data_IF_863224030296
#
_entry.id   IF_863224030296
#
_cell.length_a   1.000
_cell.length_b   1.000
_cell.length_c   1.000
_cell.angle_alpha   90.00
_cell.angle_beta   90.00
_cell.angle_gamma   90.00
#
_symmetry.space_group_name_H-M   'P 1'
#
loop_
_entity.id
_entity.type
_entity.pdbx_description
1 polymer ?
#
# COMPACT_ATOMS: atom_id res chain seq x y z
N UNK A 1 0.24 -13.35 4.53
CA UNK A 1 1.79 -13.68 3.90
C UNK A 1 2.93 -12.10 4.84
N UNK A 2 3.84 -12.20 4.56
CA UNK A 2 4.42 -11.21 5.03
C UNK A 2 6.00 -10.84 4.06
N UNK A 3 6.62 -9.83 4.09
CA UNK A 3 7.84 -9.76 3.35
C UNK A 3 8.99 -8.98 4.37
N UNK A 4 10.08 -9.01 4.99
CA UNK A 4 10.54 -8.51 6.10
C UNK A 4 11.79 -8.30 5.39
N UNK A 5 12.42 -7.04 6.11
CA UNK A 5 14.35 -6.71 5.44
C UNK A 5 14.42 -6.35 6.90
N UNK A 6 15.51 -5.75 7.10
CA UNK A 6 16.29 -5.37 8.55
C UNK A 6 15.58 -4.11 8.90
N UNK A 7 14.96 -3.33 8.26
CA UNK A 7 14.03 -1.93 8.65
C UNK A 7 12.96 -1.70 8.16
N UNK A 8 12.85 -2.44 7.62
CA UNK A 8 10.91 -2.62 7.21
C UNK A 8 10.32 -3.75 7.26
N UNK A 9 8.68 -4.25 7.47
CA UNK A 9 7.76 -5.04 7.05
C UNK A 9 6.74 -4.73 6.55
N UNK A 10 5.92 -5.36 5.76
CA UNK A 10 5.09 -5.44 5.09
C UNK A 10 4.28 -6.75 5.23
N UNK A 11 3.09 -6.80 5.87
CA UNK A 11 2.26 -7.72 5.94
C UNK A 11 0.74 -7.96 5.61
N UNK A 12 0.58 -8.69 5.19
CA UNK A 12 -0.96 -8.67 5.01
C UNK A 12 -1.75 -10.00 5.84
N UNK A 13 -2.79 -9.47 5.91
CA UNK A 13 -3.58 -10.06 7.39
C UNK A 13 -5.35 -10.33 6.28
N UNK A 14 -5.44 -11.11 6.11
CA UNK A 14 -6.43 -12.08 5.29
C UNK A 14 -7.80 -11.38 6.56
N UNK A 15 -8.01 -11.90 7.43
CA UNK A 15 -9.09 -12.00 8.16
C UNK A 15 -9.41 -10.06 8.35
N UNK A 16 -8.34 -9.64 8.21
CA UNK A 16 -8.72 -8.01 8.29
C UNK A 16 -8.67 -7.10 7.16
N UNK A 17 -8.54 -8.09 5.83
CA UNK A 17 -8.08 -7.73 4.57
C UNK A 17 -7.29 -6.45 4.68
N UNK A 18 -6.05 -6.24 5.56
CA UNK A 18 -5.32 -5.28 5.78
C UNK A 18 -3.68 -5.39 5.26
N UNK A 19 -3.36 -4.67 4.54
CA UNK A 19 -1.65 -4.29 4.31
C UNK A 19 -1.35 -3.56 5.06
N UNK A 20 -0.39 -4.24 5.58
CA UNK A 20 0.35 -3.35 7.07
C UNK A 20 1.49 -3.03 6.43
N UNK A 21 2.28 -1.64 6.47
CA UNK A 21 3.80 -1.44 5.49
C UNK A 21 5.02 -1.36 6.55
N UNK A 22 5.32 -1.13 7.77
CA UNK A 22 6.40 -0.71 8.92
C UNK A 22 8.14 -0.19 8.05
N UNK A 23 8.30 0.95 8.79
CA UNK A 23 9.64 0.86 9.30
C UNK A 23 10.14 2.01 7.94
N UNK A 24 11.22 1.59 7.29
CA UNK A 24 12.07 2.17 6.13
C UNK A 24 11.73 1.60 4.71
N UNK A 25 11.44 2.04 3.66
CA UNK A 25 11.18 1.49 2.56
C UNK A 25 12.23 2.07 1.20
N UNK A 26 13.40 1.97 1.87
CA UNK A 26 14.48 2.60 0.60
C UNK A 26 15.14 1.52 -0.09
N UNK A 27 14.81 0.43 -0.48
CA UNK A 27 14.95 -0.20 -1.57
C UNK A 27 15.33 0.32 -2.84
N UNK A 28 16.33 0.02 -3.91
CA UNK A 28 16.66 0.34 -5.13
C UNK A 28 16.28 -0.63 -6.30
N UNK A 29 15.35 0.70 -7.22
CA UNK A 29 14.86 -0.15 -8.31
C UNK A 29 13.88 -0.96 -8.33
N UNK A 30 12.75 -1.51 -9.54
CA UNK A 30 12.32 -2.10 -9.48
C UNK A 30 12.64 -4.12 -8.31
N UNK A 31 13.76 -4.63 -8.89
CA UNK A 31 14.36 -5.47 -8.47
C UNK A 31 14.50 -5.27 -6.47
N UNK A 32 14.82 -4.66 -5.76
CA UNK A 32 14.64 -4.31 -4.64
C UNK A 32 13.23 -4.33 -3.91
N UNK A 33 11.90 -4.25 -5.00
CA UNK A 33 11.01 -3.80 -4.61
C UNK A 33 9.58 -5.54 -4.81
N UNK A 34 10.46 -6.52 -5.42
CA UNK A 34 10.36 -7.40 -5.82
C UNK A 34 9.63 -8.71 -5.13
N UNK A 35 10.14 -8.83 -4.52
CA UNK A 35 9.21 -9.49 -3.06
C UNK A 35 7.79 -8.63 -2.67
N UNK A 36 7.68 -7.05 -2.84
CA UNK A 36 6.98 -6.42 -2.39
C UNK A 36 5.49 -7.00 -3.21
N UNK A 37 6.28 -6.28 -4.24
CA UNK A 37 5.08 -6.28 -5.14
C UNK A 37 4.66 -7.60 -5.91
N UNK A 38 5.02 -9.14 -5.22
CA UNK A 38 4.74 -10.16 -5.54
C UNK A 38 3.72 -10.32 -4.21
N UNK A 39 3.98 -9.76 -2.85
CA UNK A 39 3.07 -9.95 -2.20
C UNK A 39 1.36 -8.97 -2.66
N UNK A 40 1.94 -7.61 -3.42
CA UNK A 40 0.68 -6.55 -3.75
C UNK A 40 -0.20 -7.23 -4.69
N UNK A 41 0.53 -8.32 -5.44
CA UNK A 41 0.06 -9.21 -6.82
C UNK A 41 -0.57 -10.22 -5.90
N UNK A 42 -0.51 -11.06 -5.24
CA UNK A 42 -1.70 -11.77 -4.71
C UNK A 42 -2.42 -11.58 -3.62
N UNK A 43 -2.44 -10.21 -3.01
CA UNK A 43 -3.55 -9.61 -2.49
C UNK A 43 -4.67 -9.26 -3.13
N UNK A 44 -3.99 -8.36 -4.31
CA UNK A 44 -4.93 -8.42 -5.50
C UNK A 44 -5.53 -9.36 -5.82
N UNK A 45 -4.72 -10.77 -6.16
CA UNK A 45 -5.20 -11.77 -6.85
C UNK A 45 -6.15 -12.16 -5.95
N UNK A 46 -6.00 -12.12 -4.44
CA UNK A 46 -6.67 -13.07 -2.97
C UNK A 46 -8.14 -11.57 -2.92
N UNK A 47 -8.18 -10.76 -3.44
CA UNK A 47 -9.09 -9.55 -3.46
C UNK A 47 -10.24 -9.94 -4.30
N UNK A 48 -11.36 -10.30 -3.76
CA UNK A 48 -13.03 -10.59 -4.85
C UNK A 48 -13.36 -8.74 -5.09
N UNK A 49 -14.25 -8.60 -5.83
CA UNK A 49 -15.13 -7.41 -6.20
C UNK A 49 -15.88 -7.52 -5.10
N UNK A 50 -16.10 -5.66 -5.11
CA UNK A 50 -17.67 -5.86 -3.53
C UNK A 50 -16.58 -5.67 -1.86
N UNK A 51 -15.47 -5.91 -2.63
CA UNK A 51 -14.66 -6.19 -0.59
C UNK A 51 -13.72 -4.40 -0.56
N UNK A 52 -14.07 -4.52 0.58
CA UNK A 52 -12.89 -3.33 0.72
C UNK A 52 -11.69 -3.76 1.32
N UNK A 53 -10.30 -3.30 1.29
CA UNK A 53 -9.10 -3.19 1.57
C UNK A 53 -8.89 -2.39 2.38
N UNK A 54 -7.54 -2.49 3.16
CA UNK A 54 -6.82 -1.38 4.01
C UNK A 54 -5.48 -1.79 3.64
N UNK A 55 -4.58 -0.40 3.08
CA UNK A 55 -3.18 -0.22 3.61
C UNK A 55 -3.11 0.63 4.51
N UNK A 56 -2.61 0.05 5.60
CA UNK A 56 -2.19 0.72 6.85
C UNK A 56 -0.30 1.17 6.74
N UNK A 57 -0.30 2.48 6.24
CA UNK A 57 0.97 2.94 6.16
C UNK A 57 1.47 3.49 7.70
N UNK A 58 0.72 4.04 8.88
CA UNK A 58 1.24 4.50 10.05
C UNK A 58 2.36 4.43 10.75
N UNK A 59 2.93 3.38 10.95
CA UNK A 59 4.21 3.13 11.22
C UNK A 59 5.47 2.74 9.96
N UNK A 60 4.82 3.69 8.43
CA UNK A 60 5.72 3.77 7.46
C UNK A 60 6.95 5.20 7.68
N UNK A 61 7.83 4.94 7.69
CA UNK A 61 8.69 6.05 8.84
C UNK A 61 9.06 6.53 7.80
N UNK A 62 9.85 6.37 6.43
CA UNK A 62 9.98 6.25 5.30
C UNK A 62 9.72 5.65 4.00
N UNK A 63 9.09 6.31 2.67
CA UNK A 63 9.31 5.44 1.37
C UNK A 63 9.88 6.00 0.34
N UNK A 64 10.88 5.59 -0.43
CA UNK A 64 11.44 6.19 -1.44
C UNK A 64 10.20 6.70 -3.00
N UNK A 65 11.16 6.87 -3.99
CA UNK A 65 10.39 6.94 -5.12
C UNK A 65 9.56 5.57 -5.52
N UNK A 66 10.57 4.71 -6.02
CA UNK A 66 10.32 3.44 -6.39
C UNK A 66 9.13 2.90 -5.06
N UNK A 67 9.13 2.63 -4.13
CA UNK A 67 8.36 2.42 -3.43
C UNK A 67 7.00 3.17 -3.68
N UNK A 68 7.09 4.69 -3.49
CA UNK A 68 5.68 4.70 -4.08
C UNK A 68 4.95 4.35 -5.87
N UNK A 69 5.64 4.35 -6.06
CA UNK A 69 5.59 3.84 -7.54
C UNK A 69 5.10 2.26 -7.55
N UNK A 70 5.91 1.55 -6.29
CA UNK A 70 5.21 0.52 -6.35
C UNK A 70 3.55 0.10 -5.47
N UNK A 71 3.69 0.90 -4.46
CA UNK A 71 2.25 1.25 -4.44
C UNK A 71 0.85 1.73 -4.77
N UNK A 72 1.58 2.77 -6.08
CA UNK A 72 0.74 3.52 -7.23
C UNK A 72 0.36 2.27 -8.21
N UNK A 73 1.24 1.37 -8.62
CA UNK A 73 1.04 -0.07 -9.22
C UNK A 73 0.08 -1.14 -8.47
N UNK A 74 -0.23 -0.83 -7.24
CA UNK A 74 -0.90 -1.76 -6.73
C UNK A 74 -2.16 -0.85 -6.40
N UNK A 75 -2.44 0.05 -6.40
CA UNK A 75 -3.87 0.71 -6.43
C UNK A 75 -4.51 0.52 -8.18
N UNK A 76 -3.60 0.95 -8.77
CA UNK A 76 -4.00 0.48 -10.43
C UNK A 76 -4.98 -0.93 -10.62
N UNK A 77 -3.83 -1.89 -9.89
CA UNK A 77 -4.62 -2.96 -9.88
C UNK A 77 -5.87 -3.57 -9.18
N UNK A 78 -5.90 -3.01 -8.01
CA UNK A 78 -7.08 -2.95 -7.27
C UNK A 78 -8.38 -2.43 -8.02
N UNK A 79 -8.07 -0.83 -8.11
CA UNK A 79 -9.23 -0.39 -9.57
C UNK A 79 -9.66 -1.03 -10.50
N UNK A 80 -8.75 -2.31 -11.59
CA UNK A 80 -8.58 -2.29 -12.89
C UNK A 80 -9.25 -3.46 -12.11
N UNK A 81 -9.54 -4.54 -11.26
CA UNK A 81 -10.62 -5.34 -10.77
C UNK A 81 -11.94 -4.87 -10.74
N UNK A 82 -11.91 -4.11 -10.63
CA UNK A 82 -13.63 -2.95 -10.38
C UNK A 82 -14.08 -3.55 -8.65
N UNK A 83 -14.92 -2.51 -8.73
CA UNK A 83 -15.98 -2.97 -6.89
C UNK A 83 -15.03 -3.10 -5.80
N UNK A 84 -13.71 -2.49 -5.86
CA UNK A 84 -12.92 -2.40 -4.69
C UNK A 84 -13.14 -1.32 -4.04
N UNK A 85 -13.61 -1.39 -2.86
CA UNK A 85 -12.79 -0.11 -1.89
C UNK A 85 -11.69 -0.04 -1.37
N UNK A 86 -10.79 0.98 -1.48
CA UNK A 86 -9.31 1.19 -0.62
C UNK A 86 -9.41 2.33 0.52
N UNK A 87 -9.18 1.54 1.77
CA UNK A 87 -8.93 2.62 3.15
C UNK A 87 -7.41 2.91 2.74
N UNK A 88 -6.51 3.97 2.79
CA UNK A 88 -5.25 4.05 3.45
C UNK A 88 -5.28 4.86 4.68
N UNK A 89 -4.49 4.11 5.20
CA UNK A 89 -4.41 4.92 6.93
C UNK A 89 -2.81 5.82 7.20
N UNK A 90 -2.78 6.72 7.21
CA UNK A 90 -1.61 7.18 7.37
C UNK A 90 -2.00 8.17 9.13
N UNK A 91 -0.32 8.25 9.25
CA UNK A 91 0.00 8.55 10.43
C UNK A 91 0.25 10.63 10.42
N UNK A 92 -0.13 11.30 11.25
CA UNK A 92 0.21 12.71 11.55
C UNK A 92 1.90 12.65 11.83
N UNK A 93 2.50 11.74 11.94
CA UNK A 93 3.39 11.76 12.48
C UNK A 93 4.94 12.11 11.38
N UNK A 94 4.25 11.68 10.59
CA UNK A 94 5.26 11.72 9.03
C UNK A 94 4.91 12.66 7.87
N UNK A 95 5.24 13.80 7.53
CA UNK A 95 4.62 14.72 6.99
C UNK A 95 4.97 13.98 5.69
N UNK A 96 5.70 13.69 4.86
CA UNK A 96 5.76 12.70 3.83
C UNK A 96 4.37 12.20 3.34
N UNK A 97 3.88 11.19 4.02
CA UNK A 97 2.74 10.56 3.87
C UNK A 97 1.23 11.73 3.28
N UNK A 98 1.19 12.70 4.11
CA UNK A 98 0.23 14.00 3.52
C UNK A 98 0.31 14.09 1.97
N UNK A 99 1.88 14.33 2.07
CA UNK A 99 2.24 14.70 0.14
C UNK A 99 1.57 13.40 -0.82
N UNK A 100 2.30 12.24 -0.13
CA UNK A 100 2.82 11.24 -1.18
C UNK A 100 1.35 10.37 -1.46
N UNK A 101 0.76 10.05 -0.09
CA UNK A 101 -0.44 9.44 -0.31
C UNK A 101 -1.80 10.17 -0.72
N UNK A 102 -1.97 11.39 -0.68
CA UNK A 102 -3.02 12.23 -1.47
C UNK A 102 -2.82 12.36 -2.99
N UNK A 103 -1.49 12.70 -3.32
CA UNK A 103 -0.96 12.47 -4.33
C UNK A 103 -1.82 10.93 -5.25
N UNK A 104 -1.31 9.68 -4.53
CA UNK A 104 -2.51 8.83 -5.14
C UNK A 104 -3.72 8.29 -5.39
N UNK A 105 -4.25 9.37 -4.68
CA UNK A 105 -5.76 9.71 -4.70
C UNK A 105 -6.15 9.32 -6.42
N UNK A 106 -5.51 10.32 -7.19
CA UNK A 106 -6.20 10.03 -8.35
C UNK A 106 -5.78 9.10 -9.25
N UNK A 107 -5.28 8.03 -8.64
CA UNK A 107 -4.92 6.57 -9.42
C UNK A 107 -6.90 5.50 -9.57
N UNK A 108 -7.48 6.10 -8.52
CA UNK A 108 -8.31 5.62 -8.15
C UNK A 108 -9.71 6.15 -7.63
N UNK A 109 -10.19 7.15 -8.84
CA UNK A 109 -11.13 8.21 -7.99
C UNK A 109 -12.47 7.66 -7.69
N UNK A 110 -13.04 7.94 -6.59
CA UNK A 110 -14.33 7.68 -5.81
C UNK A 110 -14.30 6.27 -5.32
N UNK A 111 -13.00 4.88 -5.02
CA UNK A 111 -12.62 4.28 -4.68
C UNK A 111 -11.66 4.14 -3.89
N UNK A 112 -10.78 5.62 -3.42
CA UNK A 112 -9.72 5.48 -2.53
C UNK A 112 -10.25 6.48 -1.44
N UNK A 113 -10.45 5.82 -0.73
CA UNK A 113 -10.16 7.39 0.90
C UNK A 113 -8.57 7.02 1.93
N UNK A 114 -8.57 7.96 2.20
CA UNK A 114 -7.61 8.47 2.98
C UNK A 114 -8.09 8.88 4.32
N UNK A 115 -7.44 8.48 5.60
CA UNK A 115 -7.55 8.74 6.91
C UNK A 115 -6.15 8.69 7.20
N UNK A 116 -6.24 10.73 8.16
CA UNK A 116 -4.81 10.76 8.77
C UNK A 116 -5.43 10.85 10.21
N UNK A 117 -4.51 9.66 11.31
CA UNK A 117 -4.69 9.43 12.84
C UNK A 117 -3.52 9.64 13.63
#
# INVERSE_FOLDING_TARGET
MEVQGNKFRIAYSVESATVTCAGMLDMRGKEGYKETIELFDKVVAQTDSGKNITLNVKELEFLNSSGITAIGCFIIKLRDKGGIRLLIRCSNNYSWQARSMTGLEKLMPGGLEIIFE
#
